data_IF_442374045551
#
_entry.id   IF_442374045551
#
_cell.length_a   1.000
_cell.length_b   1.000
_cell.length_c   1.000
_cell.angle_alpha   90.00
_cell.angle_beta   90.00
_cell.angle_gamma   90.00
#
_symmetry.space_group_name_H-M   'P 1'
#
loop_
_entity.id
_entity.type
_entity.pdbx_description
1 polymer ?
#
# COMPACT_ATOMS: atom_id res chain seq x y z
N UNK A 1 -17.50 -9.70 17.59
CA UNK A 1 -16.58 -9.11 18.35
C UNK A 1 -15.72 -8.45 16.96
N UNK A 2 -15.32 -7.11 16.77
CA UNK A 2 -14.73 -6.53 15.64
C UNK A 2 -13.59 -6.78 16.12
N UNK A 3 -13.07 -7.78 14.85
CA UNK A 3 -11.52 -7.94 14.64
C UNK A 3 -11.03 -6.91 14.79
N UNK A 4 -10.15 -6.80 15.89
CA UNK A 4 -9.18 -5.78 16.32
C UNK A 4 -8.05 -5.68 15.05
N UNK A 5 -7.99 -4.49 15.00
CA UNK A 5 -7.07 -4.16 13.86
C UNK A 5 -5.95 -4.28 14.82
N UNK A 6 -5.01 -5.50 14.05
CA UNK A 6 -3.76 -5.82 14.55
C UNK A 6 -2.46 -4.70 14.28
N UNK A 7 -1.87 -3.35 14.45
CA UNK A 7 -1.25 -2.31 14.33
C UNK A 7 0.29 -2.81 14.20
N UNK A 8 0.79 -2.54 13.33
CA UNK A 8 1.98 -3.30 13.66
C UNK A 8 3.09 -2.43 14.96
N UNK A 9 3.65 -3.14 15.79
CA UNK A 9 4.40 -3.01 16.81
C UNK A 9 5.71 -2.24 16.44
N UNK A 10 5.70 -0.69 16.77
CA UNK A 10 6.86 -0.13 16.18
C UNK A 10 8.05 -0.21 17.16
N UNK A 11 8.38 -1.02 18.36
CA UNK A 11 9.10 -0.85 19.45
C UNK A 11 9.44 0.36 20.35
N UNK A 12 8.29 1.31 20.59
CA UNK A 12 8.31 2.56 21.04
C UNK A 12 7.67 2.72 21.77
N UNK A 13 7.42 2.34 23.16
CA UNK A 13 6.20 1.97 23.90
C UNK A 13 5.79 3.41 24.41
N UNK A 14 6.62 3.91 24.89
CA UNK A 14 6.24 5.35 25.08
C UNK A 14 5.08 6.11 24.13
N UNK A 15 5.86 6.44 22.92
CA UNK A 15 5.00 6.96 21.35
C UNK A 15 3.43 5.95 21.06
N UNK A 16 3.96 4.71 21.61
CA UNK A 16 2.77 3.86 21.05
C UNK A 16 1.44 3.78 22.54
N UNK A 17 2.20 3.81 23.59
CA UNK A 17 1.01 4.31 24.43
C UNK A 17 0.64 5.60 23.89
N UNK A 18 1.39 6.76 23.96
CA UNK A 18 0.59 8.14 23.44
C UNK A 18 -0.52 7.75 22.25
N UNK A 19 -0.46 7.39 21.10
CA UNK A 19 -0.94 6.97 20.17
C UNK A 19 -2.48 6.03 19.79
N UNK A 20 -2.22 5.20 20.57
CA UNK A 20 -3.24 4.27 20.97
C UNK A 20 -4.29 4.60 21.18
N UNK A 21 -5.25 5.38 21.86
CA UNK A 21 -6.15 6.48 22.05
C UNK A 21 -6.71 7.08 20.53
N UNK A 22 -5.80 7.72 20.28
CA UNK A 22 -6.31 8.36 18.54
C UNK A 22 -5.79 7.14 18.06
N UNK A 23 -5.50 6.17 17.73
CA UNK A 23 -5.99 4.82 16.57
C UNK A 23 -7.11 4.40 16.73
N UNK A 24 -7.95 3.81 18.57
CA UNK A 24 -9.05 3.91 18.61
C UNK A 24 -10.36 4.46 18.18
N UNK A 25 -9.66 5.85 18.31
CA UNK A 25 -10.73 6.98 17.56
C UNK A 25 -11.05 7.16 16.25
N UNK A 26 -9.88 6.68 15.44
CA UNK A 26 -10.11 6.09 13.83
C UNK A 26 -10.59 5.46 13.90
N UNK A 27 -10.41 4.23 14.24
CA UNK A 27 -11.17 2.90 14.24
C UNK A 27 -12.57 3.05 14.05
N UNK A 28 -12.80 4.09 15.05
CA UNK A 28 -14.34 3.84 15.39
C UNK A 28 -15.59 5.01 14.16
N UNK A 29 -14.24 5.80 14.10
CA UNK A 29 -14.79 7.05 12.97
C UNK A 29 -15.20 6.31 11.77
N UNK A 30 -14.00 5.83 11.69
CA UNK A 30 -13.94 4.87 10.07
C UNK A 30 -15.28 4.26 10.05
N UNK A 31 -15.54 2.86 11.26
CA UNK A 31 -16.75 2.18 11.02
C UNK A 31 -17.87 3.13 10.95
N UNK A 32 -18.02 4.40 11.57
CA UNK A 32 -18.92 5.41 11.24
C UNK A 32 -18.69 5.81 10.32
N UNK A 33 -18.01 5.87 9.33
CA UNK A 33 -17.87 6.78 7.86
C UNK A 33 -18.74 5.57 6.82
N UNK A 34 -18.29 4.13 6.84
CA UNK A 34 -18.24 2.88 6.19
C UNK A 34 -20.07 2.74 6.69
N UNK A 35 -20.80 3.19 7.66
CA UNK A 35 -21.75 2.46 8.00
C UNK A 35 -23.37 3.63 7.25
N UNK A 36 -23.97 2.88 6.75
CA UNK A 36 -25.61 3.63 6.15
C UNK A 36 -26.56 3.18 6.84
N UNK A 37 -27.49 4.14 6.57
CA UNK A 37 -29.35 3.84 6.99
C UNK A 37 -29.52 2.60 6.20
N UNK A 38 -29.30 2.73 5.12
CA UNK A 38 -30.05 1.78 4.19
C UNK A 38 -29.11 -0.11 4.42
N UNK A 39 -29.63 -0.39 4.86
CA UNK A 39 -29.59 -1.95 5.15
C UNK A 39 -28.61 -2.93 3.99
N UNK A 40 -28.71 -2.70 2.80
CA UNK A 40 -28.04 -3.02 1.42
C UNK A 40 -26.85 -1.87 1.73
N UNK A 41 -27.09 -1.26 1.71
CA UNK A 41 -25.96 0.14 1.44
C UNK A 41 -25.18 -0.05 2.47
N UNK A 42 -25.34 -0.32 4.06
CA UNK A 42 -24.41 -0.43 5.10
C UNK A 42 -23.77 -1.72 4.98
N UNK A 43 -24.45 -3.02 4.61
CA UNK A 43 -23.87 -4.40 4.46
C UNK A 43 -22.71 -4.20 3.19
N UNK A 44 -22.95 -3.60 2.08
CA UNK A 44 -22.05 -3.81 1.38
C UNK A 44 -20.35 -2.47 1.98
N UNK A 45 -21.18 -0.96 2.13
CA UNK A 45 -19.89 -0.35 2.37
C UNK A 45 -19.04 -0.73 3.63
N UNK A 46 -19.51 -0.97 4.49
CA UNK A 46 -19.15 -1.83 5.52
C UNK A 46 -18.54 -3.46 5.47
N UNK A 47 -18.27 -3.83 4.14
CA UNK A 47 -17.26 -5.07 4.17
C UNK A 47 -16.35 -5.26 4.12
N UNK A 48 -15.53 -4.40 3.64
CA UNK A 48 -14.06 -4.67 3.42
C UNK A 48 -13.25 -3.89 5.20
N UNK A 49 -14.45 -3.38 5.63
CA UNK A 49 -13.66 -2.45 6.64
C UNK A 49 -13.94 -3.39 8.00
N UNK A 50 -14.65 -3.93 8.25
CA UNK A 50 -15.42 -5.21 9.33
C UNK A 50 -14.18 -6.50 8.81
N UNK A 51 -13.97 -6.56 7.80
CA UNK A 51 -12.94 -7.59 7.26
C UNK A 51 -11.52 -7.23 7.84
N UNK A 52 -11.31 -6.32 8.60
CA UNK A 52 -9.81 -6.05 9.07
C UNK A 52 -8.99 -5.30 7.77
N UNK A 53 -7.59 -4.98 8.49
CA UNK A 53 -6.50 -4.41 8.45
C UNK A 53 -5.55 -3.85 9.45
N UNK A 54 -4.63 -3.78 8.88
CA UNK A 54 -3.46 -3.12 9.71
C UNK A 54 -3.15 -1.75 10.24
N UNK A 55 -4.57 -0.91 9.53
CA UNK A 55 -4.43 0.53 9.18
C UNK A 55 -3.00 1.38 9.69
N UNK A 56 -1.79 0.91 8.67
CA UNK A 56 -0.75 1.51 8.85
C UNK A 56 -0.79 2.73 8.28
N UNK A 57 -1.99 3.13 7.42
CA UNK A 57 -2.02 4.46 7.06
C UNK A 57 -2.16 5.43 8.37
N UNK A 58 -3.02 5.13 9.17
CA UNK A 58 -3.54 6.28 10.22
C UNK A 58 -2.61 5.67 11.28
N UNK A 59 -2.07 4.98 11.33
CA UNK A 59 -0.59 4.78 12.12
C UNK A 59 0.22 5.58 11.87
N UNK A 60 0.75 5.61 10.81
CA UNK A 60 1.90 6.54 10.07
C UNK A 60 1.48 7.87 10.47
N UNK A 61 0.01 8.45 10.05
CA UNK A 61 -0.42 10.10 10.24
C UNK A 61 -0.30 10.32 11.59
N UNK A 62 -0.77 9.46 12.97
CA UNK A 62 -0.67 9.70 13.94
C UNK A 62 1.00 9.71 14.50
N UNK A 63 1.73 9.26 14.15
CA UNK A 63 3.19 9.10 14.14
C UNK A 63 3.80 10.40 13.58
N UNK A 64 3.21 10.70 12.57
CA UNK A 64 3.80 11.95 12.33
C UNK A 64 3.63 13.12 12.47
N UNK A 65 2.36 12.72 13.12
CA UNK A 65 1.93 14.22 13.89
C UNK A 65 2.53 14.46 15.18
N UNK A 66 2.97 13.16 15.92
CA UNK A 66 4.43 13.37 16.85
C UNK A 66 5.32 14.25 16.65
N UNK A 67 5.46 15.05 15.49
CA UNK A 67 6.53 15.98 15.12
C UNK A 67 6.13 17.49 15.61
N UNK A 68 4.66 17.81 15.31
CA UNK A 68 4.66 18.82 15.67
C UNK A 68 3.97 19.29 17.12
N UNK A 69 3.06 19.87 17.43
CA UNK A 69 2.59 20.67 18.61
C UNK A 69 2.23 19.21 19.60
N UNK A 70 2.82 18.96 20.59
CA UNK A 70 1.86 17.77 21.05
C UNK A 70 0.40 17.90 21.80
N UNK A 71 -0.05 18.96 21.64
CA UNK A 71 -1.52 19.55 22.16
C UNK A 71 -2.40 19.44 20.98
N UNK A 72 -1.70 19.45 19.86
CA UNK A 72 -2.44 18.87 18.52
C UNK A 72 -1.99 17.95 18.04
N UNK A 73 -1.06 16.76 18.47
CA UNK A 73 -0.47 15.47 17.85
C UNK A 73 -1.96 14.52 17.55
N UNK A 74 -3.09 14.60 18.45
CA UNK A 74 -3.91 14.14 18.60
C UNK A 74 -6.00 14.96 18.28
N UNK A 75 -5.63 15.89 18.20
CA UNK A 75 -6.84 16.56 17.76
C UNK A 75 -7.70 16.02 16.65
N UNK A 76 -8.77 16.66 16.39
CA UNK A 76 -10.40 16.47 15.69
C UNK A 76 -9.56 16.28 14.18
N UNK A 77 -8.59 17.89 13.67
CA UNK A 77 -7.91 17.54 12.39
C UNK A 77 -7.05 16.47 12.05
N UNK A 78 -5.84 15.74 12.98
CA UNK A 78 -5.24 14.99 12.76
C UNK A 78 -6.01 13.77 12.81
N UNK A 79 -7.27 13.11 13.55
CA UNK A 79 -7.84 12.20 13.35
C UNK A 79 -8.63 11.98 12.29
N UNK A 80 -9.39 13.23 11.97
CA UNK A 80 -10.08 13.40 10.35
C UNK A 80 -9.33 12.43 9.47
N UNK A 81 -7.73 13.84 9.19
CA UNK A 81 -7.09 13.12 8.05
C UNK A 81 -6.91 11.88 8.32
N UNK A 82 -6.13 11.39 9.23
CA UNK A 82 -6.13 9.56 9.30
C UNK A 82 -7.29 8.64 9.26
N UNK A 83 -8.56 9.04 9.59
CA UNK A 83 -9.75 8.46 9.10
C UNK A 83 -9.83 8.27 7.51
N UNK A 84 -9.52 9.97 7.20
CA UNK A 84 -10.08 10.04 5.53
C UNK A 84 -9.00 9.14 4.64
N UNK A 85 -7.80 8.98 5.05
CA UNK A 85 -6.78 8.56 4.22
C UNK A 85 -7.03 6.84 4.60
N UNK A 86 -7.46 6.04 5.70
CA UNK A 86 -7.80 4.75 5.48
C UNK A 86 -8.92 4.85 4.63
N UNK A 87 -10.26 5.77 4.62
CA UNK A 87 -11.60 5.56 3.98
C UNK A 87 -10.93 5.79 2.22
N UNK A 88 -9.62 6.58 1.89
CA UNK A 88 -9.82 6.52 0.21
C UNK A 88 -8.83 5.52 0.35
N UNK A 89 -8.17 4.48 0.93
CA UNK A 89 -7.38 3.25 1.10
C UNK A 89 -8.77 2.34 1.02
N UNK A 90 -9.45 2.12 1.83
CA UNK A 90 -10.65 1.31 1.39
C UNK A 90 -11.69 1.50 0.17
N UNK A 91 -12.22 2.69 -0.28
CA UNK A 91 -13.01 2.79 -1.41
C UNK A 91 -11.80 2.49 -3.13
N UNK A 92 -10.54 2.93 -2.82
CA UNK A 92 -9.49 2.13 -3.95
C UNK A 92 -9.76 0.25 -3.70
N UNK A 93 -9.51 -0.18 -2.82
CA UNK A 93 -9.52 -1.55 -2.91
C UNK A 93 -10.96 -2.21 -3.70
N UNK A 94 -11.80 -1.56 -3.40
CA UNK A 94 -13.29 -1.68 -3.77
C UNK A 94 -13.09 -1.87 -5.26
N UNK A 95 -12.37 -1.05 -5.90
CA UNK A 95 -12.78 -0.54 -7.47
C UNK A 95 -11.68 -1.42 -7.92
N UNK A 96 -10.37 -1.13 -7.45
CA UNK A 96 -8.73 -2.72 -7.57
C UNK A 96 -9.96 -3.87 -7.85
N UNK A 97 -10.52 -4.67 -6.79
CA UNK A 97 -11.00 -5.99 -6.87
C UNK A 97 -11.57 -6.11 -8.14
N UNK A 98 -12.52 -5.07 -8.81
CA UNK A 98 -13.46 -5.29 -9.71
C UNK A 98 -12.50 -5.29 -11.14
N UNK A 99 -11.34 -4.40 -11.41
CA UNK A 99 -10.23 -4.20 -12.09
C UNK A 99 -9.46 -5.33 -12.43
N UNK A 100 -9.24 -5.75 -11.32
CA UNK A 100 -8.76 -7.28 -11.19
C UNK A 100 -9.41 -8.36 -11.33
N UNK A 101 -10.53 -8.15 -11.29
CA UNK A 101 -11.78 -9.33 -10.94
C UNK A 101 -11.33 -10.34 -9.91
N UNK A 102 -10.78 -9.92 -8.66
CA UNK A 102 -10.38 -10.15 -7.35
C UNK A 102 -11.26 -11.65 -6.86
N UNK A 103 -11.31 -12.52 -6.45
CA UNK A 103 -12.60 -13.24 -5.73
C UNK A 103 -12.65 -13.10 -4.52
N UNK A 104 -11.08 -13.04 -3.89
CA UNK A 104 -11.49 -12.47 -2.37
C UNK A 104 -10.70 -11.18 -2.00
N UNK A 105 -10.82 -10.71 -1.09
CA UNK A 105 -10.03 -9.64 -0.22
C UNK A 105 -10.03 -9.75 1.27
N UNK A 106 -8.88 -9.53 1.46
CA UNK A 106 -8.69 -10.12 3.33
C UNK A 106 -9.37 -11.14 3.99
N UNK A 107 -9.31 -12.27 3.14
CA UNK A 107 -9.65 -13.17 3.62
C UNK A 107 -11.23 -13.44 3.26
N UNK A 108 -12.16 -12.79 3.17
CA UNK A 108 -13.27 -12.92 2.46
C UNK A 108 -13.67 -12.67 1.03
N UNK A 109 -14.79 -13.18 0.54
CA UNK A 109 -15.01 -12.92 -0.95
C UNK A 109 -15.40 -11.33 -1.01
N UNK A 110 -14.54 -10.73 -2.10
CA UNK A 110 -14.75 -9.34 -2.78
C UNK A 110 -16.06 -9.12 -3.00
N UNK A 111 -16.44 -8.03 -2.69
CA UNK A 111 -17.61 -7.34 -2.91
C UNK A 111 -17.82 -7.63 -4.20
N UNK A 112 -17.15 -7.38 -5.60
CA UNK A 112 -17.43 -7.45 -7.02
C UNK A 112 -18.20 -9.14 -6.92
N UNK A 113 -17.26 -10.15 -6.71
CA UNK A 113 -18.02 -10.94 -6.34
C UNK A 113 -19.11 -11.66 -5.86
N UNK A 114 -19.81 -10.81 -4.73
CA UNK A 114 -20.58 -10.88 -3.87
C UNK A 114 -22.07 -10.31 -4.89
N UNK A 115 -21.91 -9.00 -4.85
CA UNK A 115 -22.65 -8.00 -5.30
C UNK A 115 -22.70 -8.03 -7.21
N UNK A 116 -21.59 -7.71 -7.81
CA UNK A 116 -21.20 -7.66 -8.92
C UNK A 116 -20.52 -6.40 -8.78
N UNK A 117 -20.28 -6.23 -10.39
CA UNK A 117 -19.14 -5.36 -10.50
C UNK A 117 -19.83 -3.37 -10.09
N UNK A 118 -20.59 -3.68 -10.73
CA UNK A 118 -21.99 -2.39 -10.59
C UNK A 118 -21.94 -1.80 -8.85
N UNK A 119 -22.26 -2.48 -8.19
CA UNK A 119 -22.23 -2.19 -6.64
C UNK A 119 -21.30 -2.11 -6.13
N UNK A 120 -20.76 -2.94 -6.08
CA UNK A 120 -18.88 -2.67 -6.27
C UNK A 120 -17.95 -1.46 -6.62
N UNK A 121 -18.25 -0.92 -7.50
CA UNK A 121 -17.51 0.35 -7.86
C UNK A 121 -18.79 1.44 -6.94
N UNK A 122 -19.82 1.59 -6.92
CA UNK A 122 -20.93 2.75 -6.18
C UNK A 122 -20.29 2.10 -5.18
N UNK A 123 -20.32 1.26 -4.41
CA UNK A 123 -19.19 1.41 -3.20
C UNK A 123 -18.19 2.39 -2.64
N UNK A 124 -17.60 1.67 -3.49
CA UNK A 124 -15.84 2.47 -3.96
C UNK A 124 -16.32 4.21 -4.08
N UNK A 125 -17.18 4.34 -4.82
CA UNK A 125 -17.77 5.99 -4.99
C UNK A 125 -18.25 6.74 -3.71
N UNK A 126 -18.75 6.16 -2.83
CA UNK A 126 -19.74 6.45 -1.84
C UNK A 126 -18.25 6.50 -0.94
N UNK A 127 -17.60 5.64 -0.59
CA UNK A 127 -16.29 5.75 0.45
C UNK A 127 -15.63 6.93 -0.06
N UNK A 128 -15.23 7.18 -1.50
CA UNK A 128 -14.97 8.17 -2.02
C UNK A 128 -14.85 9.85 -1.67
N UNK A 129 -17.00 10.02 -1.80
CA UNK A 129 -17.39 10.94 -1.35
C UNK A 129 -17.42 11.56 -0.28
N UNK A 130 -17.59 10.17 0.56
CA UNK A 130 -17.62 10.65 2.55
C UNK A 130 -15.76 10.89 2.53
N UNK A 131 -15.08 9.94 2.07
CA UNK A 131 -13.48 10.71 2.79
C UNK A 131 -13.56 12.48 2.00
N UNK A 132 -13.93 12.61 0.60
CA UNK A 132 -13.77 14.03 0.16
C UNK A 132 -14.60 14.90 1.12
N UNK A 133 -15.61 14.79 2.04
CA UNK A 133 -16.40 15.27 2.95
C UNK A 133 -15.69 15.32 3.86
N UNK A 134 -14.19 14.26 4.52
CA UNK A 134 -13.87 14.48 5.95
C UNK A 134 -12.90 15.41 5.60
N UNK A 135 -11.82 15.76 4.22
CA UNK A 135 -11.02 16.57 4.14
C UNK A 135 -11.76 17.97 3.87
N UNK A 136 -13.10 17.90 3.36
CA UNK A 136 -13.67 19.13 3.22
C UNK A 136 -13.76 20.10 4.48
N UNK A 137 -13.79 19.54 5.77
CA UNK A 137 -13.90 20.15 6.93
C UNK A 137 -11.84 20.61 7.46
N UNK A 138 -11.24 20.05 7.11
CA UNK A 138 -9.64 20.47 7.46
C UNK A 138 -9.07 21.78 6.12
N UNK A 139 -10.06 22.57 5.31
CA UNK A 139 -9.37 23.29 4.46
C UNK A 139 -8.95 23.24 3.26
N UNK A 140 -8.90 24.00 2.07
CA UNK A 140 -8.98 24.08 0.66
C UNK A 140 -7.47 23.20 0.88
N UNK A 141 -6.26 23.75 1.28
CA UNK A 141 -5.16 23.08 0.83
C UNK A 141 -4.86 21.78 1.32
N UNK A 142 -5.64 21.10 2.39
CA UNK A 142 -5.75 19.98 2.00
C UNK A 142 -6.87 18.83 1.11
N UNK A 143 -7.70 19.67 0.68
CA UNK A 143 -8.88 19.14 -0.25
C UNK A 143 -8.27 19.00 -1.24
N UNK A 144 -7.20 20.00 -1.61
CA UNK A 144 -6.09 20.09 -3.13
C UNK A 144 -5.29 19.18 -2.96
N UNK A 145 -4.64 18.71 -1.66
CA UNK A 145 -3.43 17.79 -1.62
C UNK A 145 -4.48 16.54 -1.77
N UNK A 146 -5.96 15.96 -1.16
CA UNK A 146 -6.45 14.72 -1.11
C UNK A 146 -6.76 14.94 -2.56
N UNK A 147 -6.97 15.51 -3.29
CA UNK A 147 -7.47 15.26 -4.85
C UNK A 147 -6.01 15.11 -5.51
N UNK A 148 -5.19 15.55 -5.59
CA UNK A 148 -3.56 15.13 -6.11
C UNK A 148 -3.58 14.03 -6.16
N UNK A 149 -3.61 13.38 -4.66
CA UNK A 149 -3.19 12.07 -4.34
C UNK A 149 -4.06 11.31 -5.54
N UNK A 150 -5.66 11.30 -5.21
CA UNK A 150 -6.41 10.67 -6.04
C UNK A 150 -5.77 10.52 -7.32
N UNK A 151 -5.98 11.52 -7.77
CA UNK A 151 -5.70 11.66 -9.54
C UNK A 151 -4.74 10.60 -9.52
N UNK A 152 -3.07 10.85 -9.17
CA UNK A 152 -1.46 9.97 -8.72
C UNK A 152 -2.40 8.75 -9.05
N UNK A 153 -3.02 8.06 -7.99
CA UNK A 153 -3.65 6.47 -7.84
C UNK A 153 -4.51 6.30 -9.04
N UNK A 154 -5.38 6.95 -9.72
CA UNK A 154 -5.95 6.91 -10.99
C UNK A 154 -5.14 6.98 -12.31
N UNK A 155 -4.24 7.67 -12.00
CA UNK A 155 -3.06 7.84 -13.53
C UNK A 155 -1.98 6.11 -13.30
N UNK A 156 -1.54 6.05 -11.83
CA UNK A 156 -0.57 4.69 -11.45
C UNK A 156 -1.41 3.65 -11.93
N UNK A 157 -2.88 3.85 -11.90
CA UNK A 157 -3.92 2.48 -12.16
C UNK A 157 -4.00 2.23 -13.78
N UNK A 158 -4.13 3.49 -14.20
CA UNK A 158 -3.68 3.32 -16.07
C UNK A 158 -2.51 3.13 -16.58
N UNK A 159 -1.45 3.94 -15.61
CA UNK A 159 -0.14 3.34 -16.62
C UNK A 159 -0.23 1.73 -16.50
N UNK A 160 -0.08 1.46 -15.35
CA UNK A 160 -0.30 -0.18 -14.95
C UNK A 160 -1.04 -0.97 -16.24
N UNK A 161 -2.36 -0.76 -16.64
CA UNK A 161 -3.51 -0.74 -18.02
C UNK A 161 -2.85 -1.13 -18.86
N UNK A 162 -2.16 0.08 -19.39
CA UNK A 162 -1.93 0.86 -20.39
C UNK A 162 -0.54 0.09 -20.90
N UNK A 163 0.57 -0.01 -20.16
CA UNK A 163 2.07 -0.60 -20.03
C UNK A 163 2.81 0.97 -20.66
N UNK A 164 4.33 0.72 -20.49
CA UNK A 164 5.28 1.80 -20.83
C UNK A 164 4.79 2.01 -22.14
N UNK A 165 5.48 3.52 -22.71
CA UNK A 165 5.24 3.68 -24.30
C UNK A 165 6.85 2.95 -24.68
N UNK A 166 6.79 2.55 -26.22
CA UNK A 166 8.15 1.96 -26.74
C UNK A 166 9.36 2.59 -26.28
N UNK A 167 10.33 1.91 -26.11
CA UNK A 167 11.91 2.04 -25.64
C UNK A 167 12.15 2.76 -23.98
N UNK A 168 10.81 2.84 -23.22
CA UNK A 168 11.06 3.24 -22.15
C UNK A 168 11.53 1.97 -21.15
N UNK A 169 12.19 2.31 -20.02
CA UNK A 169 12.85 1.37 -19.19
C UNK A 169 11.39 0.68 -18.41
N UNK A 170 11.62 -0.14 -18.38
CA UNK A 170 9.93 -1.32 -17.65
C UNK A 170 10.34 -1.13 -16.40
N UNK A 171 11.60 -1.33 -15.92
CA UNK A 171 11.62 -1.31 -14.43
C UNK A 171 11.28 0.02 -13.55
N UNK A 172 12.12 0.73 -14.79
CA UNK A 172 11.45 2.39 -13.70
C UNK A 172 10.17 2.71 -13.68
N UNK A 173 9.35 2.17 -15.03
CA UNK A 173 8.45 2.92 -15.31
C UNK A 173 7.25 1.79 -14.57
N UNK A 174 7.65 0.74 -13.70
CA UNK A 174 7.07 -0.16 -12.76
C UNK A 174 6.84 0.31 -11.50
N UNK A 175 8.17 0.46 -11.17
CA UNK A 175 8.45 1.64 -9.42
C UNK A 175 7.80 2.62 -9.52
N UNK A 176 8.14 3.91 -10.89
CA UNK A 176 6.51 4.91 -11.07
C UNK A 176 5.11 4.21 -10.69
N UNK A 177 4.88 3.19 -11.30
CA UNK A 177 3.19 2.44 -11.02
C UNK A 177 3.27 2.60 -9.67
N UNK A 178 4.49 1.72 -8.42
CA UNK A 178 4.13 1.62 -7.57
C UNK A 178 4.19 2.81 -6.72
N UNK A 179 4.82 3.57 -7.05
CA UNK A 179 4.71 5.09 -6.40
C UNK A 179 3.81 6.00 -6.42
N UNK A 180 3.09 6.05 -7.61
CA UNK A 180 1.84 6.38 -8.18
C UNK A 180 0.33 5.62 -6.97
N UNK A 181 0.49 4.50 -7.31
CA UNK A 181 -0.80 3.24 -6.80
C UNK A 181 -0.47 3.22 -5.22
N UNK A 182 0.65 3.18 -4.70
CA UNK A 182 0.52 2.56 -3.19
C UNK A 182 1.52 3.92 -2.63
N UNK A 183 2.79 4.49 -2.97
CA UNK A 183 3.51 5.62 -2.45
C UNK A 183 3.22 6.84 -1.94
N UNK A 184 2.17 7.30 -3.09
CA UNK A 184 1.83 8.54 -2.89
C UNK A 184 0.42 8.84 -1.62
N UNK A 185 -0.38 7.49 -1.48
CA UNK A 185 -1.31 7.38 -0.42
C UNK A 185 -0.58 7.58 1.35
N UNK A 186 0.47 6.41 1.19
CA UNK A 186 1.34 7.04 2.29
C UNK A 186 2.11 8.29 2.85
N UNK A 187 2.18 8.34 1.55
CA UNK A 187 3.05 10.14 1.67
C UNK A 187 2.15 10.74 1.68
N UNK A 188 0.71 10.73 1.51
CA UNK A 188 -0.44 11.76 1.93
C UNK A 188 -0.56 11.86 3.47
N UNK A 189 -0.66 10.33 3.69
CA UNK A 189 -1.04 10.03 5.01
C UNK A 189 0.43 10.48 6.25
N UNK A 190 1.44 10.74 5.51
CA UNK A 190 2.58 11.07 6.70
C UNK A 190 2.35 12.30 6.58
N UNK A 191 2.20 12.91 5.65
CA UNK A 191 1.98 15.00 5.60
C UNK A 191 1.23 15.78 5.96
N UNK A 192 -0.13 14.90 6.48
CA UNK A 192 -1.39 15.18 6.77
C UNK A 192 -0.89 14.96 8.36
N UNK A 193 -0.68 14.07 8.66
CA UNK A 193 0.31 14.03 10.33
C UNK A 193 0.86 15.26 10.48
N UNK A 194 1.83 15.83 9.94
CA UNK A 194 3.03 16.66 10.05
C UNK A 194 1.84 18.01 9.82
N UNK A 195 1.37 18.65 8.94
CA UNK A 195 0.68 19.34 8.39
C UNK A 195 0.11 20.23 9.38
N UNK A 196 -1.15 19.07 9.42
CA UNK A 196 -2.01 19.15 10.53
C UNK A 196 -1.97 19.51 12.51
N UNK A 197 -0.72 19.18 12.89
CA UNK A 197 -0.50 19.00 14.21
C UNK A 197 0.87 20.19 14.47
N UNK A 198 0.99 21.00 13.28
CA UNK A 198 1.60 22.23 13.18
C UNK A 198 3.54 21.88 13.10
N UNK A 199 3.60 20.98 12.27
CA UNK A 199 5.21 20.28 12.43
C UNK A 199 5.58 21.55 11.52
N UNK A 200 5.03 22.09 10.16
CA UNK A 200 5.78 22.90 9.17
C UNK A 200 5.50 22.01 8.32
N UNK A 201 5.47 22.94 6.97
CA UNK A 201 6.06 22.36 5.59
C UNK A 201 7.71 21.76 5.57
N UNK A 202 8.36 21.67 6.19
CA UNK A 202 9.25 21.23 6.18
C UNK A 202 9.37 19.69 6.74
N UNK A 203 8.84 19.41 7.29
CA UNK A 203 8.70 18.46 8.06
C UNK A 203 7.74 17.63 7.38
N UNK A 204 6.59 18.13 6.59
CA UNK A 204 5.88 17.47 5.87
C UNK A 204 6.36 16.92 4.76
N UNK A 205 6.97 17.99 4.10
CA UNK A 205 8.04 17.29 3.10
C UNK A 205 8.86 15.94 3.18
N UNK A 206 9.62 16.34 4.47
CA UNK A 206 10.46 14.96 4.78
C UNK A 206 9.75 14.02 5.18
N UNK A 207 8.75 13.94 5.64
CA UNK A 207 7.91 12.52 6.00
C UNK A 207 7.06 12.31 4.73
N UNK A 208 6.77 13.34 3.55
CA UNK A 208 6.20 13.16 2.60
C UNK A 208 7.05 11.51 1.63
N UNK A 209 7.99 12.25 1.48
CA UNK A 209 9.47 11.63 0.37
C UNK A 209 9.35 10.48 1.07
N UNK A 210 9.46 10.59 2.51
CA UNK A 210 9.59 9.24 2.99
C UNK A 210 8.73 8.19 2.87
N UNK A 211 7.17 8.42 3.08
CA UNK A 211 6.03 7.68 2.94
C UNK A 211 5.87 7.41 1.65
N UNK A 212 6.52 7.90 0.26
CA UNK A 212 6.17 7.11 -0.47
C UNK A 212 7.53 5.96 -1.06
N UNK A 213 8.79 6.64 -0.59
CA UNK A 213 9.86 5.59 -0.53
C UNK A 213 9.16 3.93 0.36
N UNK A 214 8.32 4.17 1.48
CA UNK A 214 8.53 3.07 2.22
C UNK A 214 7.24 2.18 1.62
N UNK A 215 6.39 3.41 0.84
CA UNK A 215 5.31 2.55 0.32
C UNK A 215 5.81 1.90 -1.43
N UNK A 216 6.71 2.14 -1.77
CA UNK A 216 7.45 1.35 -3.31
C UNK A 216 8.41 0.19 -2.05
N UNK A 217 8.85 0.35 -1.51
CA UNK A 217 9.79 -0.58 -0.19
C UNK A 217 8.58 -2.13 -0.02
N UNK A 218 7.80 -1.62 0.43
CA UNK A 218 6.16 -2.49 1.04
C UNK A 218 5.51 -3.19 -0.31
N UNK A 219 5.47 -2.10 -1.55
CA UNK A 219 5.10 -3.50 -2.64
C UNK A 219 6.75 -4.08 -3.70
N UNK A 220 7.59 -3.83 -3.34
CA UNK A 220 8.71 -4.90 -3.86
C UNK A 220 8.45 -5.77 -3.24
N UNK A 221 8.27 -5.83 -1.57
CA UNK A 221 8.54 -6.80 -0.46
C UNK A 221 7.57 -7.77 -0.88
N UNK A 222 6.29 -7.24 -1.51
CA UNK A 222 4.71 -7.85 -1.31
C UNK A 222 5.33 -8.98 -2.95
N UNK A 223 5.73 -8.63 -4.22
CA UNK A 223 6.26 -9.22 -5.78
C UNK A 223 7.01 -10.20 -5.05
N UNK A 224 7.99 -10.03 -4.33
CA UNK A 224 9.07 -11.11 -3.33
C UNK A 224 8.12 -12.33 -2.68
N UNK A 225 7.41 -11.78 -1.77
CA UNK A 225 6.18 -12.40 -1.13
C UNK A 225 5.68 -13.42 -2.05
N UNK A 226 4.97 -12.96 -2.88
CA UNK A 226 4.17 -13.73 -3.76
C UNK A 226 4.81 -15.25 -4.45
N UNK A 227 6.26 -14.72 -4.51
CA UNK A 227 6.72 -15.93 -5.07
C UNK A 227 7.43 -16.91 -3.72
N UNK A 228 7.85 -16.21 -2.83
CA UNK A 228 8.22 -17.27 -1.58
C UNK A 228 7.57 -17.79 -0.77
N UNK A 229 6.18 -16.95 -0.37
CA UNK A 229 5.45 -17.98 0.45
C UNK A 229 5.12 -19.08 0.07
N UNK A 230 5.02 -20.22 1.16
CA UNK A 230 3.67 -21.32 0.40
C UNK A 230 2.50 -20.51 0.81
N UNK A 231 1.81 -21.82 0.02
CA UNK A 231 0.41 -21.19 -0.08
C UNK A 231 -0.35 -21.20 1.07
N UNK A 232 0.30 -22.35 2.18
CA UNK A 232 -0.77 -22.33 3.71
C UNK A 232 -0.34 -21.24 4.00
N UNK A 233 0.80 -20.41 4.02
CA UNK A 233 0.97 -19.01 5.14
C UNK A 233 0.51 -18.30 4.42
N UNK A 234 0.04 -17.97 2.94
CA UNK A 234 -0.56 -16.78 2.65
C UNK A 234 -1.64 -16.72 2.13
N UNK A 235 -2.60 -18.21 2.54
CA UNK A 235 -3.97 -18.27 1.48
C UNK A 235 -4.28 -17.63 -0.10
N UNK A 236 -3.30 -17.68 -0.71
CA UNK A 236 -3.20 -17.76 -2.08
C UNK A 236 -2.10 -18.51 -2.58
N UNK A 237 -2.41 -18.89 -4.11
CA UNK A 237 -1.35 -19.43 -4.47
C UNK A 237 0.06 -18.68 -5.14
N UNK A 238 1.16 -19.33 -4.91
CA UNK A 238 2.30 -18.73 -4.95
C UNK A 238 2.45 -18.47 -6.50
N UNK A 239 2.37 -17.18 -7.12
CA UNK A 239 2.80 -16.95 -8.84
C UNK A 239 1.50 -16.63 -8.98
N UNK A 240 0.15 -15.85 -8.53
CA UNK A 240 -0.79 -15.69 -8.96
C UNK A 240 -0.72 -14.71 -9.97
N UNK A 241 0.00 -13.31 -9.60
CA UNK A 241 0.36 -12.54 -10.64
C UNK A 241 0.90 -13.43 -12.18
N UNK A 242 1.95 -14.12 -12.59
CA UNK A 242 2.25 -14.64 -13.38
C UNK A 242 1.47 -15.43 -14.25
N UNK A 243 0.61 -16.43 -13.48
CA UNK A 243 -0.91 -16.73 -13.68
C UNK A 243 -1.56 -15.47 -14.51
N UNK A 244 -1.80 -14.98 -13.61
CA UNK A 244 -2.50 -13.17 -14.78
C UNK A 244 -1.82 -12.52 -16.10
N UNK A 245 -0.78 -12.94 -16.05
CA UNK A 245 0.28 -12.37 -16.94
C UNK A 245 1.19 -11.04 -16.53
N UNK A 246 0.68 -11.09 -15.54
CA UNK A 246 1.29 -10.04 -15.20
C UNK A 246 2.83 -10.07 -14.50
N UNK A 247 3.87 -8.73 -15.46
CA UNK A 247 5.57 -9.37 -14.58
C UNK A 247 5.27 -7.73 -13.91
N UNK A 248 5.57 -8.62 -12.80
CA UNK A 248 6.08 -8.24 -11.27
C UNK A 248 7.67 -7.99 -11.20
N UNK A 249 8.32 -7.50 -10.08
CA UNK A 249 9.81 -7.04 -10.55
C UNK A 249 10.76 -8.14 -10.74
N UNK A 250 10.49 -8.98 -10.30
CA UNK A 250 11.73 -10.13 -10.57
C UNK A 250 11.85 -10.30 -11.96
N UNK A 251 10.29 -10.64 -12.40
CA UNK A 251 10.60 -10.68 -14.13
C UNK A 251 10.88 -9.83 -14.93
N UNK A 252 10.39 -8.52 -14.27
CA UNK A 252 10.96 -7.09 -15.23
C UNK A 252 12.49 -6.79 -15.26
N UNK A 253 13.06 -7.51 -14.29
CA UNK A 253 14.35 -7.65 -14.10
C UNK A 253 15.08 -8.86 -15.15
N UNK A 254 14.09 -9.90 -15.11
CA UNK A 254 15.15 -10.82 -16.14
C UNK A 254 15.04 -9.92 -17.75
N UNK A 255 13.92 -9.59 -17.22
CA UNK A 255 13.88 -9.05 -18.79
C UNK A 255 15.10 -8.05 -19.33
N UNK A 256 15.44 -7.08 -18.32
CA UNK A 256 16.01 -6.02 -18.31
C UNK A 256 17.46 -6.99 -18.77
N UNK A 257 17.82 -7.69 -17.89
CA UNK A 257 18.94 -8.75 -18.52
C UNK A 257 19.14 -9.40 -19.65
N UNK A 258 18.07 -9.37 -20.28
CA UNK A 258 17.98 -10.22 -21.40
C UNK A 258 18.24 -8.73 -22.61
N UNK A 259 17.23 -7.46 -22.36
CA UNK A 259 17.29 -6.65 -23.17
C UNK A 259 19.02 -6.26 -23.28
N UNK A 260 19.81 -6.33 -21.94
CA UNK A 260 21.55 -5.82 -22.32
C UNK A 260 22.18 -7.00 -22.50
N UNK A 261 21.62 -8.26 -22.50
CA UNK A 261 22.57 -9.01 -23.13
C UNK A 261 23.11 -10.15 -21.37
N UNK A 262 22.74 -9.80 -20.84
CA UNK A 262 23.67 -10.56 -19.41
C UNK A 262 22.83 -11.31 -19.07
N UNK A 263 22.03 -11.80 -19.43
CA UNK A 263 20.78 -12.99 -18.80
C UNK A 263 21.55 -14.48 -19.09
N UNK A 264 21.51 -15.09 -17.54
CA UNK A 264 21.78 -16.11 -17.50
C UNK A 264 20.79 -17.58 -18.83
N UNK A 265 21.55 -18.74 -18.99
CA UNK A 265 20.58 -19.57 -19.39
C UNK A 265 19.50 -19.94 -18.33
N UNK A 266 19.45 -20.12 -16.94
CA UNK A 266 18.16 -20.43 -16.14
C UNK A 266 17.56 -18.89 -16.35
N UNK A 267 17.72 -17.99 -16.17
CA UNK A 267 16.70 -16.81 -16.34
C UNK A 267 16.00 -17.08 -17.70
N UNK A 268 16.56 -17.23 -18.94
CA UNK A 268 16.24 -17.45 -20.27
C UNK A 268 14.93 -18.45 -20.52
N UNK A 269 15.58 -19.38 -19.89
CA UNK A 269 14.27 -20.66 -19.77
C UNK A 269 12.81 -19.61 -19.06
N UNK A 270 13.32 -19.14 -18.10
CA UNK A 270 12.07 -18.70 -17.27
C UNK A 270 11.41 -18.01 -17.92
N UNK A 271 11.82 -17.26 -18.55
CA UNK A 271 11.26 -16.18 -19.62
C UNK A 271 10.00 -16.69 -20.51
N UNK A 272 11.32 -17.87 -21.34
CA UNK A 272 10.30 -18.37 -22.19
C UNK A 272 9.27 -18.91 -21.63
N UNK A 273 9.63 -20.12 -20.28
CA UNK A 273 8.04 -20.61 -20.19
C UNK A 273 7.27 -19.91 -19.42
N UNK A 274 7.42 -18.18 -19.04
CA UNK A 274 5.97 -17.64 -18.89
C UNK A 274 5.14 -17.16 -20.05
N UNK A 275 6.22 -17.41 -21.36
CA UNK A 275 5.42 -17.24 -22.53
C UNK A 275 4.21 -18.30 -22.89
N UNK A 276 4.18 -19.54 -22.32
CA UNK A 276 3.55 -20.85 -22.53
C UNK A 276 2.20 -20.40 -21.77
N UNK A 277 1.85 -21.42 -21.34
CA UNK A 277 -0.06 -21.78 -20.80
C UNK A 277 0.52 -21.88 -19.01
N UNK A 278 0.36 -21.30 -18.35
CA UNK A 278 0.12 -21.25 -17.13
C UNK A 278 -1.04 -21.76 -15.81
N UNK A 279 -2.06 -22.16 -17.00
CA UNK A 279 -3.14 -22.42 -16.34
C UNK A 279 -3.24 -23.60 -15.68
N UNK A 280 -2.33 -24.50 -15.89
CA UNK A 280 -2.02 -25.81 -14.70
C UNK A 280 -1.64 -25.57 -13.64
N UNK A 281 -1.60 -25.78 -12.66
CA UNK A 281 -1.10 -25.97 -10.76
C UNK A 281 0.08 -26.30 -11.54
N UNK A 282 0.79 -26.98 -11.59
CA UNK A 282 2.27 -28.06 -12.16
C UNK A 282 3.14 -26.94 -13.17
N UNK A 283 2.34 -26.06 -14.20
CA UNK A 283 2.96 -25.45 -15.08
C UNK A 283 3.63 -23.90 -14.15
N UNK A 284 2.74 -23.47 -13.51
CA UNK A 284 2.75 -22.54 -12.52
C UNK A 284 3.87 -22.71 -11.48
N UNK A 285 3.50 -23.39 -10.83
CA UNK A 285 4.80 -24.19 -9.99
C UNK A 285 6.31 -24.27 -10.65
N UNK A 286 6.19 -25.30 -11.30
CA UNK A 286 7.52 -25.19 -12.20
C UNK A 286 8.24 -23.79 -12.28
N UNK A 287 7.38 -22.32 -12.65
CA UNK A 287 8.42 -21.17 -12.73
C UNK A 287 8.84 -20.49 -11.69
N UNK A 288 7.02 -20.69 -10.79
CA UNK A 288 7.92 -20.29 -9.43
C UNK A 288 8.79 -20.88 -8.53
N UNK A 289 9.19 -22.06 -8.50
CA UNK A 289 10.31 -23.26 -7.94
C UNK A 289 11.78 -22.17 -8.97
N UNK A 290 12.02 -22.20 -10.10
CA UNK A 290 12.51 -21.73 -10.87
C UNK A 290 12.99 -20.64 -10.10
N UNK A 291 12.17 -19.14 -10.46
CA UNK A 291 12.46 -18.05 -9.52
C UNK A 291 12.95 -17.91 -8.08
N UNK A 292 12.02 -18.91 -7.32
CA UNK A 292 12.81 -18.70 -5.99
C UNK A 292 14.43 -19.19 -6.03
N UNK A 293 14.26 -20.42 -6.80
CA UNK A 293 15.76 -20.44 -6.80
C UNK A 293 17.12 -19.90 -7.61
N UNK A 294 16.47 -18.83 -8.63
CA UNK A 294 17.24 -17.65 -9.19
C UNK A 294 17.65 -16.52 -8.41
N UNK A 295 18.24 -15.74 -8.54
CA UNK A 295 19.50 -15.30 -8.01
C UNK A 295 18.77 -13.40 -8.21
N UNK A 296 17.84 -13.50 -9.06
CA UNK A 296 17.03 -12.56 -9.54
C UNK A 296 16.13 -12.15 -8.29
N UNK A 297 15.44 -13.18 -7.44
CA UNK A 297 14.72 -13.09 -6.24
C UNK A 297 15.31 -12.11 -5.27
N UNK A 298 16.71 -12.63 -5.17
CA UNK A 298 17.37 -11.79 -3.83
C UNK A 298 17.79 -10.47 -4.72
N UNK A 299 18.24 -10.37 -5.48
CA UNK A 299 17.95 -8.91 -6.53
C UNK A 299 17.01 -7.93 -5.66
N UNK A 300 15.68 -8.61 -6.11
CA UNK A 300 14.64 -7.93 -5.82
C UNK A 300 14.58 -7.47 -4.02
N UNK A 301 14.85 -8.46 -3.65
CA UNK A 301 14.75 -8.30 -2.11
C UNK A 301 16.04 -7.36 -1.70
N UNK A 302 16.81 -7.14 -2.39
CA UNK A 302 18.17 -6.15 -2.04
C UNK A 302 17.75 -4.81 -2.41
N UNK A 303 16.74 -5.07 -3.68
CA UNK A 303 15.97 -3.23 -4.15
C UNK A 303 14.88 -3.55 -2.91
N UNK A 304 14.45 -4.40 -2.31
CA UNK A 304 13.57 -3.88 -1.48
C UNK A 304 14.12 -2.64 -0.34
N UNK A 305 14.78 -3.50 0.01
CA UNK A 305 15.57 -3.27 1.26
C UNK A 305 16.30 -2.06 1.22
N UNK A 306 16.82 -1.74 0.45
CA UNK A 306 17.68 -0.33 -0.62
C UNK A 306 16.52 1.22 -0.36
N UNK A 307 15.53 0.74 -0.88
CA UNK A 307 14.64 1.43 -0.91
C UNK A 307 13.76 1.91 0.75
N UNK A 308 13.81 1.01 1.45
CA UNK A 308 13.73 0.98 2.73
C UNK A 308 14.53 2.21 3.58
N UNK A 309 16.26 1.89 3.54
CA UNK A 309 17.50 2.29 3.79
C UNK A 309 17.11 4.09 3.01
N UNK A 310 16.82 3.96 1.73
CA UNK A 310 16.55 5.10 1.31
C UNK A 310 15.88 6.00 2.12
N UNK A 311 14.17 5.58 2.22
CA UNK A 311 13.41 5.98 3.39
C UNK A 311 14.28 6.45 4.61
N UNK A 312 14.58 5.72 5.54
CA UNK A 312 15.30 5.90 6.75
C UNK A 312 16.43 7.38 6.16
N UNK A 313 16.91 7.16 5.50
CA UNK A 313 17.99 8.50 5.30
C UNK A 313 17.68 9.90 4.98
N UNK A 314 16.17 9.80 4.68
CA UNK A 314 15.66 11.03 4.17
C UNK A 314 15.12 11.65 5.59
N UNK A 315 15.16 10.78 6.45
CA UNK A 315 14.64 11.43 8.00
C UNK A 315 15.69 12.03 8.65
N UNK A 316 16.89 12.05 7.71
CA UNK A 316 18.02 13.24 8.68
C UNK A 316 17.62 14.01 8.81
N UNK A 317 17.08 15.33 8.22
CA UNK A 317 16.48 16.64 8.93
C UNK A 317 15.39 16.11 9.92
N UNK A 318 15.04 15.03 10.09
CA UNK A 318 14.02 15.37 11.91
C UNK A 318 14.89 15.51 12.87
N UNK A 319 14.49 15.71 14.03
CA UNK A 319 15.03 16.17 15.12
C UNK A 319 14.99 14.61 15.97
N UNK A 320 16.14 14.12 16.51
CA UNK A 320 16.45 13.02 17.28
C UNK A 320 14.89 13.08 18.35
N UNK A 321 14.87 12.38 18.35
CA UNK A 321 13.69 11.60 19.03
C UNK A 321 12.70 10.59 19.18
N UNK A 322 11.26 9.94 19.42
CA UNK A 322 10.34 9.27 19.31
C UNK A 322 9.84 9.01 18.05
N UNK A 323 9.60 10.34 17.84
CA UNK A 323 8.92 10.02 15.99
C UNK A 323 9.77 9.60 15.24
N UNK A 324 10.69 9.86 15.33
CA UNK A 324 11.52 9.27 14.39
C UNK A 324 12.01 8.21 14.59
N UNK A 325 12.41 7.63 15.79
CA UNK A 325 12.84 6.40 15.75
C UNK A 325 11.44 5.44 15.60
N UNK A 326 10.03 5.90 15.87
CA UNK A 326 9.04 4.94 15.28
C UNK A 326 9.29 4.90 13.70
N UNK A 327 9.20 6.16 12.82
CA UNK A 327 9.93 5.93 11.36
C UNK A 327 10.64 4.93 11.06
N UNK A 328 11.69 4.95 11.22
CA UNK A 328 12.36 4.20 11.24
C UNK A 328 12.59 2.79 11.22
N UNK A 329 11.87 2.41 12.48
CA UNK A 329 11.00 1.44 12.68
C UNK A 329 9.97 0.71 11.52
N UNK A 330 9.09 1.83 11.17
CA UNK A 330 8.17 1.93 10.63
C UNK A 330 8.80 1.26 9.34
N UNK A 331 9.70 1.85 8.68
CA UNK A 331 10.14 1.79 7.22
C UNK A 331 10.95 -0.08 7.56
N UNK A 332 11.83 -0.55 8.15
CA UNK A 332 12.22 -1.51 8.39
C UNK A 332 10.94 -2.99 8.48
N UNK A 333 10.25 -2.35 9.12
CA UNK A 333 8.84 -3.12 9.10
C UNK A 333 8.20 -3.69 7.32
N UNK A 334 8.52 -2.88 6.79
CA UNK A 334 7.94 -3.20 5.74
C UNK A 334 8.67 -4.09 4.58
N UNK A 335 9.94 -4.36 5.04
CA UNK A 335 10.81 -5.15 4.31
C UNK A 335 10.93 -6.68 5.64
N UNK A 336 11.37 -6.35 6.79
CA UNK A 336 11.76 -7.70 7.29
C UNK A 336 10.52 -8.60 7.33
N UNK A 337 9.63 -8.96 6.56
CA UNK A 337 8.78 -9.72 6.38
C UNK A 337 9.94 -10.92 5.07
N UNK A 338 10.87 -10.34 5.04
CA UNK A 338 11.62 -10.68 3.98
C UNK A 338 12.36 -11.88 4.17
N UNK A 339 12.69 -12.15 5.66
CA UNK A 339 13.42 -12.62 6.64
C UNK A 339 13.39 -14.01 6.66
#
# INVERSE_FOLDING_TARGET
DPVSAQTPDLHVPDLESRITPGLEVVERRLLDAVSSSRDLTDELTRHLAVAGGKRMRPLLTLVCAQLGDPERALDDAVITAATAVELTHLASLYHDDVMDSAPTRRGVPSAQHLWGNNRAILAGDILFARASLLVASLGPEIVAHHARTFERLCEGQLNETFGPVDGADRVDFYLQVLADKTGSLVSTAASFGALLSGAGQLMADVVADFGEKVGVAFQIADDVLDLASSGEQSGKTPGTDLREGVDTLPVLLLRRREAVGTIDEAGARILRELTGDLSSDEALASVVEQLRSHDVLEETRELARTWADDAVAVLAPLPKGEAKTALEAFANLMVDRLV
#
